data_IF_234747600005
#
_entry.id   IF_234747600005
#
_cell.length_a   1.000
_cell.length_b   1.000
_cell.length_c   1.000
_cell.angle_alpha   90.00
_cell.angle_beta   90.00
_cell.angle_gamma   90.00
#
_symmetry.space_group_name_H-M   'P 1'
#
loop_
_entity.id
_entity.type
_entity.pdbx_description
1 polymer ?
#
# COMPACT_ATOMS: atom_id res chain seq x y z
N UNK A 1 -16.24 1.79 -9.27
CA UNK A 1 -15.78 2.85 -8.84
C UNK A 1 -17.41 3.29 -7.78
N UNK A 2 -18.51 2.94 -8.82
CA UNK A 2 -19.87 3.73 -7.90
C UNK A 2 -20.29 3.33 -6.41
N UNK A 3 -19.79 1.83 -6.23
CA UNK A 3 -19.79 1.56 -4.96
C UNK A 3 -18.39 2.20 -3.55
N UNK A 4 -17.83 2.55 -3.78
CA UNK A 4 -16.42 3.23 -3.37
C UNK A 4 -17.04 4.63 -2.86
N UNK A 5 -17.62 5.37 -3.45
CA UNK A 5 -18.61 6.68 -3.80
C UNK A 5 -19.81 6.47 -2.93
N UNK A 6 -20.18 5.29 -2.66
CA UNK A 6 -22.10 5.21 -2.13
C UNK A 6 -21.03 5.05 -0.54
N UNK A 7 -20.41 4.60 -0.02
CA UNK A 7 -20.10 3.66 1.14
C UNK A 7 -20.66 2.50 1.59
N UNK A 8 -20.80 1.50 0.34
CA UNK A 8 -21.72 0.58 0.49
C UNK A 8 -20.25 -0.42 0.78
N UNK A 9 -19.78 -0.10 1.99
CA UNK A 9 -18.11 -0.84 2.11
C UNK A 9 -18.78 -2.22 2.04
N UNK A 10 -20.00 -2.67 2.74
CA UNK A 10 -20.37 -4.59 2.55
C UNK A 10 -20.06 -4.76 0.95
N UNK A 11 -20.98 -4.26 0.50
CA UNK A 11 -21.23 -4.14 -1.33
C UNK A 11 -19.68 -4.69 -1.71
N UNK A 12 -18.94 -3.70 -1.70
CA UNK A 12 -17.88 -3.83 -2.20
C UNK A 12 -16.53 -4.70 -1.72
N UNK A 13 -16.84 -4.98 -0.41
CA UNK A 13 -15.86 -5.74 0.30
C UNK A 13 -16.14 -7.40 -0.59
N UNK A 14 -17.65 -7.72 -0.66
CA UNK A 14 -18.29 -8.49 -1.20
C UNK A 14 -17.91 -9.04 -2.91
N UNK A 15 -17.58 -8.00 -3.39
CA UNK A 15 -17.45 -7.66 -4.86
C UNK A 15 -15.91 -8.06 -4.88
N UNK A 16 -15.54 -7.41 -4.24
CA UNK A 16 -13.80 -7.66 -3.85
C UNK A 16 -12.84 -8.94 -3.60
N UNK A 17 -14.00 -9.85 -2.71
CA UNK A 17 -13.79 -10.90 -2.37
C UNK A 17 -14.30 -12.11 -3.18
N UNK A 18 -14.79 -11.71 -4.01
CA UNK A 18 -15.23 -12.94 -5.87
C UNK A 18 -13.70 -12.39 -6.27
N UNK A 19 -13.87 -11.51 -6.74
CA UNK A 19 -12.32 -11.45 -7.63
C UNK A 19 -11.17 -12.20 -6.65
N UNK A 20 -10.80 -11.85 -5.72
CA UNK A 20 -9.70 -12.82 -4.32
C UNK A 20 -9.77 -14.53 -4.55
N UNK A 21 -11.70 -14.56 -4.83
CA UNK A 21 -11.64 -15.97 -5.03
C UNK A 21 -11.63 -16.74 -6.43
N UNK A 22 -11.27 -15.56 -7.47
CA UNK A 22 -10.93 -16.21 -9.00
C UNK A 22 -8.95 -16.54 -8.69
N UNK A 23 -9.24 -15.71 -8.16
CA UNK A 23 -7.19 -15.34 -7.95
C UNK A 23 -7.18 -16.63 -6.79
N UNK A 24 -7.48 -17.10 -6.11
CA UNK A 24 -7.32 -18.14 -5.16
C UNK A 24 -7.66 -19.61 -5.77
N UNK A 25 -8.90 -19.56 -6.77
CA UNK A 25 -9.11 -20.92 -7.39
C UNK A 25 -7.60 -20.81 -8.68
N UNK A 26 -7.53 -19.59 -8.76
CA UNK A 26 -5.85 -19.90 -10.11
C UNK A 26 -4.85 -19.95 -9.55
N UNK A 27 -4.63 -20.80 -8.00
CA UNK A 27 -3.54 -20.91 -7.18
C UNK A 27 -2.96 -19.78 -6.73
N UNK A 28 -3.29 -18.53 -6.62
CA UNK A 28 -2.42 -17.40 -5.99
C UNK A 28 -2.71 -17.65 -3.66
N UNK A 29 -1.45 -17.76 -3.22
CA UNK A 29 -1.60 -18.18 -1.90
C UNK A 29 -1.51 -16.94 -0.83
N UNK A 30 -1.26 -15.87 -1.41
CA UNK A 30 -1.05 -14.59 -0.95
C UNK A 30 -1.88 -13.51 -1.97
N UNK A 31 -2.56 -12.25 -1.32
CA UNK A 31 -3.28 -11.24 -2.89
C UNK A 31 -2.49 -10.14 -1.61
N UNK A 32 -2.86 -8.67 -3.07
CA UNK A 32 -2.67 -7.49 -2.67
C UNK A 32 -3.63 -6.15 -3.30
N UNK A 33 -4.15 -5.49 -2.84
CA UNK A 33 -4.97 -4.59 -3.78
C UNK A 33 -3.89 -3.17 -3.36
N UNK A 34 -3.14 -3.29 -5.08
CA UNK A 34 -2.21 -1.94 -5.06
C UNK A 34 -3.03 -0.51 -5.26
N UNK A 35 -4.37 0.27 -4.53
CA UNK A 35 -4.78 1.18 -4.84
C UNK A 35 -5.56 1.51 -3.27
N UNK A 36 -5.80 2.98 -3.36
CA UNK A 36 -6.37 3.49 -2.34
C UNK A 36 -7.58 3.40 -2.13
N UNK A 37 -8.52 4.17 -2.93
CA UNK A 37 -9.67 3.92 -2.83
C UNK A 37 -10.53 2.50 -2.14
N UNK A 38 -10.33 1.19 -2.79
CA UNK A 38 -10.67 -0.30 -1.93
C UNK A 38 -10.78 -0.09 -1.00
N UNK A 39 -9.51 0.87 0.14
CA UNK A 39 -9.08 0.01 1.63
C UNK A 39 -10.40 1.21 2.53
N UNK A 40 -11.37 1.95 1.78
CA UNK A 40 -12.54 2.11 2.52
C UNK A 40 -13.19 0.63 3.03
N UNK A 41 -13.05 -0.24 2.69
CA UNK A 41 -13.69 -1.42 3.04
C UNK A 41 -13.13 -2.69 3.61
N UNK A 42 -11.21 -2.15 3.77
CA UNK A 42 -10.47 -3.11 4.13
C UNK A 42 -10.71 -4.45 5.49
N UNK A 43 -11.83 -3.06 6.39
CA UNK A 43 -11.99 -3.93 7.56
C UNK A 43 -13.11 -5.02 7.36
N UNK A 44 -14.14 -4.73 6.35
CA UNK A 44 -15.09 -5.66 5.65
C UNK A 44 -14.67 -7.08 5.40
N UNK A 45 -13.40 -6.70 4.56
CA UNK A 45 -13.22 -7.51 3.37
C UNK A 45 -11.95 -8.15 4.16
N UNK A 46 -11.31 -7.73 4.77
CA UNK A 46 -10.29 -9.01 6.11
C UNK A 46 -11.31 -9.99 7.10
N UNK A 47 -12.55 -9.70 7.17
CA UNK A 47 -13.75 -10.88 7.68
C UNK A 47 -13.30 -12.12 6.45
N UNK A 48 -13.67 -11.09 5.24
CA UNK A 48 -14.17 -12.15 4.27
C UNK A 48 -13.01 -12.94 3.08
N UNK A 49 -11.99 -12.33 3.26
CA UNK A 49 -11.28 -12.44 1.95
C UNK A 49 -10.41 -14.36 2.22
N UNK A 50 -10.27 -15.09 1.06
CA UNK A 50 -10.18 -15.84 0.81
C UNK A 50 -8.64 -16.19 1.43
N UNK A 51 -7.82 -15.16 1.05
CA UNK A 51 -6.57 -15.37 0.83
C UNK A 51 -5.85 -14.58 1.81
N UNK A 52 -4.86 -14.92 2.57
CA UNK A 52 -3.93 -14.01 3.26
C UNK A 52 -3.36 -12.54 2.45
N UNK A 53 -4.00 -11.30 3.26
CA UNK A 53 -4.14 -9.66 2.40
C UNK A 53 -2.80 -9.46 2.84
N UNK A 54 -1.78 -8.66 1.71
CA UNK A 54 -0.64 -7.52 1.93
C UNK A 54 -1.45 -6.14 2.02
N UNK A 55 -1.75 -5.91 3.31
CA UNK A 55 -2.87 -4.66 3.41
C UNK A 55 -1.81 -3.24 3.03
N UNK A 56 -2.15 -2.53 2.19
CA UNK A 56 -1.44 -1.36 2.06
C UNK A 56 -1.31 -0.35 3.09
N UNK A 57 -2.37 -0.05 4.17
CA UNK A 57 -2.41 0.68 5.20
C UNK A 57 -2.10 0.77 6.03
N UNK A 58 -1.67 -1.17 6.42
CA UNK A 58 -0.75 -1.60 7.52
C UNK A 58 0.93 -1.58 7.08
N UNK A 59 1.35 -1.60 5.80
CA UNK A 59 2.54 -1.32 5.09
C UNK A 59 2.93 0.22 5.60
N UNK A 60 1.89 0.95 5.21
CA UNK A 60 2.23 2.43 5.14
C UNK A 60 2.41 2.56 6.96
N UNK A 61 1.78 2.26 7.86
CA UNK A 61 1.88 2.38 9.32
C UNK A 61 3.08 1.96 9.73
N UNK A 62 3.54 0.36 9.59
CA UNK A 62 5.31 0.19 9.25
C UNK A 62 6.30 0.97 9.13
N UNK A 63 5.88 1.57 8.04
CA UNK A 63 7.03 2.40 7.58
C UNK A 63 7.33 3.74 8.59
N UNK A 64 6.10 4.25 8.56
CA UNK A 64 5.74 5.62 9.25
C UNK A 64 6.27 4.85 10.73
N UNK A 65 6.15 4.19 11.24
CA UNK A 65 6.96 3.63 13.04
C UNK A 65 8.45 3.06 12.70
N UNK A 66 8.50 2.75 11.63
CA UNK A 66 10.06 2.15 11.14
C UNK A 66 11.19 3.55 11.15
N UNK A 67 10.66 4.61 10.42
CA UNK A 67 11.22 5.85 10.45
C UNK A 67 10.93 6.79 11.36
N UNK A 68 10.40 6.45 12.71
CA UNK A 68 9.61 7.41 13.60
C UNK A 68 8.82 8.62 13.31
N UNK A 69 8.46 8.75 12.32
CA UNK A 69 7.73 9.58 11.90
C UNK A 69 6.52 9.87 13.22
N UNK A 70 6.11 10.96 13.38
CA UNK A 70 5.63 11.75 15.00
C UNK A 70 4.01 12.22 13.67
N UNK A 71 4.43 13.65 13.07
CA UNK A 71 3.80 14.64 12.54
C UNK A 71 3.76 14.46 11.19
N UNK A 72 2.64 14.51 10.36
CA UNK A 72 2.95 14.29 8.69
C UNK A 72 1.77 14.87 8.39
N UNK A 73 2.18 15.57 7.08
CA UNK A 73 0.38 15.33 6.29
C UNK A 73 0.69 14.78 5.14
N UNK A 74 -0.81 14.50 4.37
CA UNK A 74 -1.55 13.53 3.43
C UNK A 74 -1.69 13.97 2.16
N UNK A 75 -0.81 13.65 1.25
CA UNK A 75 -1.49 14.30 -0.72
C UNK A 75 -2.24 12.98 -1.46
N UNK A 76 -3.07 12.81 -1.43
CA UNK A 76 -4.11 12.56 -3.03
C UNK A 76 -5.45 12.53 -2.72
N UNK A 77 -5.96 12.01 -2.97
CA UNK A 77 -7.95 11.78 -2.91
C UNK A 77 -8.46 12.68 -1.93
N UNK A 78 -9.19 13.36 -1.95
CA UNK A 78 -9.87 14.18 -0.84
C UNK A 78 -10.39 13.45 0.63
N UNK A 79 -11.20 12.03 0.40
CA UNK A 79 -11.43 11.02 1.28
C UNK A 79 -10.48 10.94 2.08
N UNK A 80 -9.31 10.18 1.41
CA UNK A 80 -8.12 9.95 2.17
C UNK A 80 -7.19 10.84 3.18
N UNK A 81 -7.22 11.98 2.51
CA UNK A 81 -6.93 13.12 3.38
C UNK A 81 -7.61 13.29 4.63
N UNK A 82 -9.18 13.96 4.36
CA UNK A 82 -9.67 13.95 5.48
C UNK A 82 -10.07 13.30 6.18
N UNK A 83 -9.65 11.72 6.14
CA UNK A 83 -10.28 10.88 7.36
C UNK A 83 -8.76 10.63 7.74
N UNK A 84 -7.47 11.19 7.52
CA UNK A 84 -6.45 10.91 7.53
C UNK A 84 -5.77 9.59 8.15
N UNK A 85 -5.80 9.12 6.49
CA UNK A 85 -5.67 7.41 6.53
C UNK A 85 -7.13 6.73 6.49
N UNK A 86 -8.36 6.95 6.21
CA UNK A 86 -9.24 5.71 6.66
C UNK A 86 -8.91 5.76 8.69
N UNK A 87 -8.12 6.83 9.20
CA UNK A 87 -7.90 6.60 10.87
C UNK A 87 -6.73 5.62 11.03
N UNK A 88 -6.09 4.50 10.27
CA UNK A 88 -4.84 4.14 10.54
C UNK A 88 -4.30 4.70 10.99
N UNK A 89 -4.17 6.05 11.14
CA UNK A 89 -2.99 6.99 11.76
C UNK A 89 -2.96 7.70 13.38
N UNK A 90 -3.89 6.91 13.53
CA UNK A 90 -4.52 7.78 14.69
C UNK A 90 -3.45 7.72 16.11
N UNK A 91 -2.53 7.03 16.09
CA UNK A 91 -1.62 7.02 16.86
C UNK A 91 0.02 8.24 15.92
N UNK A 92 -0.86 9.32 15.30
CA UNK A 92 0.43 9.91 14.31
C UNK A 92 -0.59 11.05 14.57
N UNK A 93 0.33 12.29 14.59
CA UNK A 93 -0.27 13.39 14.80
C UNK A 93 -0.03 14.00 12.82
N UNK A 94 -1.71 13.78 12.34
CA UNK A 94 -1.81 13.86 11.04
C UNK A 94 -2.52 15.13 10.86
N UNK A 95 -1.30 15.89 10.08
CA UNK A 95 -2.11 18.05 10.28
C UNK A 95 -2.54 17.89 8.46
N UNK A 96 -4.30 18.37 8.63
CA UNK A 96 -4.80 18.12 7.71
C UNK A 96 -4.23 20.07 7.01
N UNK A 97 -3.83 19.61 5.39
CA UNK A 97 -4.11 20.84 5.21
C UNK A 97 -5.42 22.23 4.91
N UNK A 98 -4.70 23.07 4.78
CA UNK A 98 -6.35 24.24 4.64
C UNK A 98 -7.19 23.77 3.37
N UNK A 99 -8.80 24.41 3.83
CA UNK A 99 -9.41 23.39 2.78
C UNK A 99 -8.71 24.09 1.43
N UNK A 100 -8.17 25.56 1.29
CA UNK A 100 -8.22 25.86 -0.10
C UNK A 100 -6.97 24.83 -0.64
N UNK A 101 -6.07 24.30 0.13
CA UNK A 101 -4.59 23.54 -0.30
C UNK A 101 -5.07 22.00 -0.46
N UNK A 102 -6.37 21.72 0.46
CA UNK A 102 -6.91 20.14 0.10
C UNK A 102 -7.49 20.36 -1.08
N UNK A 103 -8.32 21.69 -1.70
CA UNK A 103 -9.19 21.69 -2.87
C UNK A 103 -8.08 21.71 -4.01
N UNK A 104 -6.97 21.76 -3.90
CA UNK A 104 -5.88 22.25 -4.89
C UNK A 104 -5.48 20.62 -5.10
N UNK A 105 -5.03 20.08 -3.48
CA UNK A 105 -3.79 18.84 -3.93
C UNK A 105 -5.09 17.79 -4.92
N UNK A 106 -6.62 17.76 -3.93
CA UNK A 106 -7.54 16.51 -4.42
C UNK A 106 -7.76 17.01 -6.28
N UNK A 107 -7.57 18.10 -6.72
CA UNK A 107 -8.18 18.65 -7.66
C UNK A 107 -7.28 18.19 -8.67
N UNK A 108 -5.68 18.32 -8.34
CA UNK A 108 -4.92 18.14 -9.27
C UNK A 108 -4.53 16.34 -9.31
N UNK A 109 -4.59 15.77 -8.32
CA UNK A 109 -4.40 14.66 -8.28
C UNK A 109 -5.33 13.78 -8.80
N UNK A 110 -6.48 14.16 -9.12
CA UNK A 110 -7.66 13.99 -10.21
C UNK A 110 -7.47 14.26 -11.50
N UNK A 111 -6.70 15.21 -11.84
CA UNK A 111 -6.43 15.05 -13.03
C UNK A 111 -5.38 14.26 -12.91
N UNK A 112 -4.23 13.68 -12.66
CA UNK A 112 -3.24 13.35 -12.51
C UNK A 112 -4.08 11.48 -12.49
N UNK A 113 -4.70 11.35 -11.92
CA UNK A 113 -5.97 10.30 -12.34
C UNK A 113 -6.11 10.16 -13.56
N UNK A 114 -6.68 10.85 -14.32
CA UNK A 114 -7.13 10.94 -15.46
C UNK A 114 -6.14 11.20 -16.92
N UNK A 115 -5.25 11.76 -16.83
CA UNK A 115 -3.84 11.86 -17.82
C UNK A 115 -2.96 11.04 -17.41
N UNK A 116 -2.82 10.21 -16.76
CA UNK A 116 -1.78 9.16 -16.43
C UNK A 116 -0.75 10.29 -16.03
N UNK A 117 -0.29 11.77 -15.45
CA UNK A 117 0.81 12.41 -15.43
C UNK A 117 0.46 13.54 -15.26
N UNK A 118 1.48 14.16 -14.74
CA UNK A 118 0.93 15.94 -14.54
C UNK A 118 2.16 17.09 -15.46
N UNK A 119 1.30 18.45 -15.40
CA UNK A 119 2.25 19.06 -16.34
C UNK A 119 3.42 19.73 -15.20
N UNK A 120 4.01 20.28 -15.85
CA UNK A 120 5.54 21.06 -15.22
C UNK A 120 4.62 22.24 -14.11
N UNK A 121 3.79 22.34 -13.98
CA UNK A 121 2.93 23.72 -13.02
C UNK A 121 2.19 22.74 -11.92
N UNK A 122 1.45 21.68 -12.46
CA UNK A 122 1.46 20.93 -11.62
C UNK A 122 1.56 20.29 -10.68
N UNK A 123 3.05 19.57 -10.92
CA UNK A 123 4.68 19.83 -9.89
C UNK A 123 4.64 20.58 -9.23
N UNK A 124 4.65 21.30 -9.88
CA UNK A 124 5.98 22.66 -8.95
C UNK A 124 4.80 22.87 -7.84
N UNK A 125 3.20 23.23 -8.14
CA UNK A 125 2.15 23.66 -6.95
C UNK A 125 2.20 22.75 -6.36
N UNK A 126 2.19 21.26 -5.98
CA UNK A 126 1.97 20.23 -5.38
C UNK A 126 3.71 20.31 -4.57
N UNK A 127 4.75 20.13 -5.30
CA UNK A 127 5.87 20.39 -4.42
C UNK A 127 5.89 21.63 -3.63
N UNK A 128 5.55 23.03 -4.59
CA UNK A 128 5.70 24.31 -3.35
C UNK A 128 4.81 23.49 -2.38
N UNK A 129 3.32 23.23 -2.32
CA UNK A 129 2.18 23.02 -1.67
C UNK A 129 3.43 22.32 -0.06
N UNK A 130 4.31 21.13 -0.17
CA UNK A 130 4.38 19.84 0.39
C UNK A 130 5.57 21.18 1.58
N UNK A 131 6.79 21.57 0.50
CA UNK A 131 7.60 22.46 1.03
C UNK A 131 7.06 23.44 2.30
N UNK A 132 6.09 24.12 2.08
CA UNK A 132 5.21 25.43 2.89
C UNK A 132 4.27 24.66 4.04
N UNK A 133 4.08 23.59 3.52
CA UNK A 133 3.41 22.74 4.77
C UNK A 133 4.28 22.31 5.49
N UNK A 134 5.27 21.73 5.38
CA UNK A 134 6.62 21.00 6.04
C UNK A 134 7.25 22.15 6.83
N UNK A 135 7.28 23.14 6.50
CA UNK A 135 8.32 24.95 7.36
C UNK A 135 6.80 25.19 8.06
N UNK A 136 5.86 25.41 7.44
CA UNK A 136 4.64 25.83 8.02
C UNK A 136 4.19 25.07 9.66
N UNK A 137 3.93 23.79 9.03
CA UNK A 137 3.60 22.91 10.54
C UNK A 137 4.76 21.96 11.05
N UNK A 138 5.90 22.10 10.82
CA UNK A 138 7.13 21.58 11.28
C UNK A 138 6.87 19.79 11.18
N UNK A 139 6.44 19.70 9.76
CA UNK A 139 6.30 17.97 9.11
C UNK A 139 7.47 17.35 9.74
N UNK A 140 7.06 15.79 9.68
CA UNK A 140 8.43 14.63 9.47
C UNK A 140 8.43 14.70 7.86
N UNK A 141 6.89 14.94 7.37
CA UNK A 141 6.99 13.83 6.06
C UNK A 141 5.96 14.15 5.43
N UNK A 142 5.35 14.05 3.99
CA UNK A 142 4.27 14.13 3.23
C UNK A 142 4.33 12.34 2.85
N UNK A 143 3.00 12.02 3.17
CA UNK A 143 2.93 10.60 2.74
C UNK A 143 1.90 11.10 1.51
N UNK A 144 2.88 10.42 0.21
CA UNK A 144 1.86 10.30 -0.95
C UNK A 144 0.69 8.99 -1.22
N UNK A 145 -0.42 9.81 -0.57
CA UNK A 145 -1.16 8.58 -0.71
C UNK A 145 -2.66 8.68 -2.29
N UNK A 146 -1.48 8.09 -2.92
CA UNK A 146 -2.33 7.86 -4.42
C UNK A 146 -1.58 6.91 -5.09
N UNK A 147 -1.53 5.98 -5.87
CA UNK A 147 -0.68 4.99 -6.63
C UNK A 147 -0.14 5.70 -7.91
N UNK A 148 -1.29 6.52 -8.04
CA UNK A 148 -1.08 7.64 -9.24
C UNK A 148 0.33 8.60 -9.12
N UNK A 149 0.11 9.29 -8.03
CA UNK A 149 1.41 10.28 -7.29
C UNK A 149 2.49 9.80 -7.92
N UNK A 150 3.38 8.69 -8.36
CA UNK A 150 3.99 7.83 -8.85
C UNK A 150 4.72 8.27 -10.13
N UNK A 151 3.19 8.68 -10.88
CA UNK A 151 3.43 9.13 -12.67
C UNK A 151 4.64 10.83 -12.03
N UNK A 152 4.09 11.29 -10.84
CA UNK A 152 4.81 12.75 -10.86
C UNK A 152 6.43 12.59 -9.78
N UNK A 153 6.02 12.09 -8.94
CA UNK A 153 7.03 12.07 -7.87
C UNK A 153 8.10 10.96 -7.73
N UNK A 154 9.07 10.96 -8.35
CA UNK A 154 10.28 9.87 -8.11
C UNK A 154 11.55 10.19 -7.06
N UNK A 155 12.13 9.11 -6.75
CA UNK A 155 13.31 9.38 -5.75
C UNK A 155 14.07 10.53 -6.75
N UNK A 156 14.36 10.76 -7.79
CA UNK A 156 15.20 11.81 -8.17
C UNK A 156 15.07 13.19 -8.01
N UNK A 157 13.63 13.06 -8.54
CA UNK A 157 12.78 14.67 -8.34
C UNK A 157 12.38 15.27 -7.08
N UNK A 158 12.20 14.34 -5.68
CA UNK A 158 11.55 14.55 -4.70
C UNK A 158 12.38 14.69 -3.94
N UNK A 159 12.32 16.30 -3.48
CA UNK A 159 13.64 17.44 -2.56
C UNK A 159 12.75 17.40 -1.21
N UNK A 160 11.98 16.79 -0.81
CA UNK A 160 11.36 16.91 0.61
C UNK A 160 11.09 15.75 1.15
N UNK A 161 10.79 15.61 2.61
CA UNK A 161 10.83 14.41 3.22
C UNK A 161 9.09 13.67 2.76
N UNK A 162 9.58 12.98 2.46
CA UNK A 162 8.01 11.72 2.24
C UNK A 162 7.76 10.52 2.40
N UNK A 163 6.77 9.88 2.22
CA UNK A 163 6.58 8.87 2.31
C UNK A 163 5.69 8.70 1.24
N UNK A 164 6.45 7.50 0.26
CA UNK A 164 5.32 7.33 -1.02
C UNK A 164 4.75 5.62 -0.63
N UNK A 165 3.62 5.89 -0.56
CA UNK A 165 2.77 4.66 -0.05
C UNK A 165 2.79 3.47 -0.75
N UNK A 166 3.07 3.70 -2.42
CA UNK A 166 2.83 3.15 -3.18
C UNK A 166 4.09 1.94 -3.47
N UNK A 167 5.08 2.80 -3.57
CA UNK A 167 6.31 2.03 -3.21
C UNK A 167 6.29 1.11 -1.79
N UNK A 168 5.97 1.40 -0.65
CA UNK A 168 6.13 1.09 0.74
C UNK A 168 4.98 -0.31 0.72
N UNK A 169 4.09 -0.55 -0.13
CA UNK A 169 3.24 -1.12 -0.34
C UNK A 169 4.17 -2.35 -1.17
N UNK A 170 4.59 -2.12 -2.50
CA UNK A 170 5.50 -2.77 -3.20
C UNK A 170 6.18 -3.22 -2.36
N UNK A 171 6.99 -2.64 -1.61
CA UNK A 171 8.31 -3.45 -1.08
C UNK A 171 7.72 -4.08 0.09
N UNK A 172 6.41 -3.77 0.85
CA UNK A 172 6.02 -5.17 1.90
C UNK A 172 5.24 -6.35 1.01
N UNK A 173 4.83 -6.42 -0.86
CA UNK A 173 4.50 -7.13 -0.93
C UNK A 173 5.97 -7.90 -1.61
N UNK A 174 7.00 -7.56 -2.16
CA UNK A 174 8.44 -8.33 -2.42
C UNK A 174 8.86 -9.02 -1.02
N UNK A 175 8.88 -7.89 0.48
CA UNK A 175 9.44 -9.04 1.41
C UNK A 175 8.58 -10.20 1.39
N UNK A 176 7.00 -10.16 1.41
CA UNK A 176 6.57 -11.26 1.70
C UNK A 176 7.00 -12.46 0.67
N UNK A 177 6.43 -12.07 -1.00
CA UNK A 177 7.35 -13.34 -1.75
C UNK A 177 8.42 -13.49 -1.92
N UNK A 178 9.33 -12.82 -1.13
CA UNK A 178 10.42 -13.44 -1.12
C UNK A 178 11.19 -14.29 0.22
N UNK A 179 10.28 -14.10 1.22
CA UNK A 179 10.54 -15.02 2.46
C UNK A 179 9.25 -16.09 2.20
N UNK A 180 8.80 -15.88 1.95
CA UNK A 180 7.73 -17.20 1.82
C UNK A 180 8.08 -17.91 0.44
N UNK A 181 8.84 -17.84 -0.52
CA UNK A 181 9.77 -18.72 -1.30
C UNK A 181 11.20 -20.16 -0.31
N UNK A 182 11.16 -19.14 0.60
CA UNK A 182 12.51 -20.16 1.46
C UNK A 182 11.69 -21.06 2.23
N UNK A 183 10.51 -21.26 2.74
CA UNK A 183 10.45 -22.71 3.72
C UNK A 183 9.70 -23.72 2.53
N UNK A 184 9.79 -23.58 1.14
CA UNK A 184 9.50 -24.51 0.56
C UNK A 184 10.45 -25.58 0.12
N UNK A 185 11.08 -26.34 1.45
CA UNK A 185 11.84 -27.76 1.17
C UNK A 185 11.91 -28.64 2.36
N UNK A 186 11.23 -29.46 2.23
CA UNK A 186 11.34 -30.63 3.15
C UNK A 186 12.45 -31.06 2.77
N UNK A 187 13.21 -31.81 2.72
CA UNK A 187 14.66 -32.52 1.98
C UNK A 187 13.90 -33.84 2.68
N UNK A 188 13.66 -34.38 2.07
CA UNK A 188 12.90 -36.11 1.79
C UNK A 188 14.18 -36.79 1.85
N UNK A 189 14.57 -37.10 3.24
CA UNK A 189 15.62 -38.14 3.23
C UNK A 189 15.97 -38.99 2.32
N UNK A 190 17.29 -38.89 1.61
CA UNK A 190 17.83 -40.25 0.55
C UNK A 190 17.94 -41.56 1.99
N UNK A 191 17.15 -42.19 1.64
CA UNK A 191 16.56 -43.36 2.47
C UNK A 191 18.04 -44.15 1.73
N UNK A 192 19.50 -44.75 2.30
CA UNK A 192 20.73 -45.77 1.93
C UNK A 192 19.65 -47.13 1.96
N UNK A 193 20.18 -47.39 0.31
CA UNK A 193 20.11 -48.70 0.38
C UNK A 193 21.24 -49.54 0.37
N UNK A 194 20.48 -50.29 2.03
CA UNK A 194 21.41 -51.26 2.04
C UNK A 194 21.88 -52.08 1.66
N UNK A 195 23.50 -52.73 1.06
CA UNK A 195 23.26 -54.09 0.11
C UNK A 195 23.11 -54.87 1.18
N UNK A 196 22.60 -56.19 0.38
CA UNK A 196 22.64 -57.04 0.91
C UNK A 196 23.97 -57.91 1.35
N UNK A 197 24.45 -58.36 2.17
CA UNK A 197 25.48 -59.20 2.87
C UNK A 197 25.27 -60.35 2.91
N UNK A 198 25.59 -61.34 1.83
CA UNK A 198 25.08 -63.16 1.67
C UNK A 198 26.25 -63.48 1.97
N UNK A 199 26.93 -63.82 2.78
CA UNK A 199 27.68 -64.95 3.17
C UNK A 199 27.13 -66.41 3.29
N UNK A 200 28.06 -67.13 2.52
CA UNK A 200 28.73 -69.00 2.95
C UNK A 200 28.36 -69.58 2.25
N UNK A 201 28.47 -70.76 1.21
CA UNK A 201 29.35 -71.66 1.71
C UNK A 201 29.51 -72.12 0.24
N UNK A 202 30.84 -73.00 0.35
CA UNK A 202 31.15 -73.79 -1.08
C UNK A 202 32.70 -73.61 -1.65
#
# INVERSE_FOLDING_TARGET
MAHAAARETEELAAYLCLLLRQLADGGADTAAIPAFSPQICARELAEITPLPLIDLLDAIVAEVDRRKIQRLSIFGARVTMETALFGKLKDRDVVAPKPSEIDAVSGIYQRIVEEEGASSEEYAKLRALAHNLIEREQLDAILLAGTDLSFVFTPENTDFPHIDGARTHIDAIMHRLVRGSVQARPTEGLTEAGEPHLSRLG
#
